data_IF_121535909668
#
_entry.id   IF_121535909668
#
_cell.length_a   1.000
_cell.length_b   1.000
_cell.length_c   1.000
_cell.angle_alpha   90.00
_cell.angle_beta   90.00
_cell.angle_gamma   90.00
#
_symmetry.space_group_name_H-M   'P 1'
#
loop_
_entity.id
_entity.type
_entity.pdbx_description
1 polymer ?
#
# COMPACT_ATOMS: atom_id res chain seq x y z
N UNK A 1 -27.27 24.77 -10.08
CA UNK A 1 -26.32 24.55 -11.63
C UNK A 1 -26.83 23.18 -12.45
N UNK A 2 -26.00 23.01 -14.04
CA UNK A 2 -26.02 21.79 -14.42
C UNK A 2 -25.36 21.09 -14.15
N UNK A 3 -23.78 21.12 -13.59
CA UNK A 3 -22.54 20.31 -12.95
C UNK A 3 -22.64 20.17 -11.89
N UNK A 4 -22.25 19.35 -10.78
CA UNK A 4 -22.09 19.00 -9.33
C UNK A 4 -20.63 17.94 -9.14
N UNK A 5 -20.16 18.92 -8.02
CA UNK A 5 -19.16 18.15 -7.48
C UNK A 5 -19.46 17.87 -6.02
N UNK A 6 -19.07 17.16 -5.43
CA UNK A 6 -18.96 17.23 -3.62
C UNK A 6 -17.71 16.16 -3.47
N UNK A 7 -16.66 17.21 -2.41
CA UNK A 7 -15.52 16.37 -2.31
C UNK A 7 -15.89 16.82 -0.89
N UNK A 8 -15.43 15.82 0.03
CA UNK A 8 -15.43 15.34 1.48
C UNK A 8 -13.43 15.46 1.51
N UNK A 9 -13.24 16.45 2.70
CA UNK A 9 -11.90 17.10 3.06
C UNK A 9 -12.15 16.88 4.39
N UNK A 10 -11.42 15.65 5.14
CA UNK A 10 -10.66 15.25 6.37
C UNK A 10 -9.89 14.00 6.35
N UNK A 11 -9.93 13.12 7.73
CA UNK A 11 -9.85 12.05 7.40
C UNK A 11 -10.52 10.92 7.14
N UNK A 12 -9.47 10.09 6.66
CA UNK A 12 -9.99 9.18 5.85
C UNK A 12 -9.50 7.31 6.26
N UNK A 13 -10.18 6.51 6.24
CA UNK A 13 -9.86 5.24 6.89
C UNK A 13 -9.92 4.00 5.86
N UNK A 14 -10.27 4.15 4.46
CA UNK A 14 -10.57 3.21 3.40
C UNK A 14 -12.34 2.67 3.97
N UNK A 15 -12.55 1.22 3.92
CA UNK A 15 -14.08 0.81 4.00
C UNK A 15 -14.62 1.13 5.44
N UNK A 16 -13.81 1.35 6.34
CA UNK A 16 -14.68 2.52 7.37
C UNK A 16 -15.29 3.30 7.58
N UNK A 17 -14.64 4.55 6.60
CA UNK A 17 -15.44 5.88 6.59
C UNK A 17 -14.35 6.86 6.20
N UNK A 18 -15.27 8.34 6.35
CA UNK A 18 -14.57 9.48 5.65
C UNK A 18 -14.75 10.24 6.83
N UNK A 19 -14.39 11.45 7.23
CA UNK A 19 -14.68 12.79 7.55
C UNK A 19 -15.04 12.27 9.03
N UNK A 20 -14.00 12.18 10.20
CA UNK A 20 -14.08 11.86 11.29
C UNK A 20 -14.11 13.25 12.62
N UNK A 21 -15.15 13.26 13.24
CA UNK A 21 -15.76 13.84 14.10
C UNK A 21 -14.99 13.57 15.57
N UNK A 22 -13.95 14.71 15.95
CA UNK A 22 -13.09 14.37 17.24
C UNK A 22 -13.90 14.86 18.34
N UNK A 23 -14.97 15.63 18.40
CA UNK A 23 -16.00 16.46 19.29
C UNK A 23 -16.67 15.37 19.30
N UNK A 24 -17.16 14.17 18.75
CA UNK A 24 -17.79 12.87 19.03
C UNK A 24 -17.25 11.52 19.14
N UNK A 25 -16.47 12.01 19.93
CA UNK A 25 -15.62 10.56 20.27
C UNK A 25 -14.97 9.83 19.10
N UNK A 26 -14.43 10.80 17.74
CA UNK A 26 -13.99 10.08 16.71
C UNK A 26 -14.84 9.92 15.50
N UNK A 27 -16.04 9.59 15.80
CA UNK A 27 -17.34 9.46 14.85
C UNK A 27 -16.86 9.51 13.63
N UNK A 28 -17.13 8.50 12.78
CA UNK A 28 -16.67 8.56 11.72
C UNK A 28 -18.04 8.76 10.33
N UNK A 29 -17.87 9.02 9.45
CA UNK A 29 -18.87 9.16 8.25
C UNK A 29 -19.01 7.66 8.01
N UNK A 30 -19.45 6.91 8.29
CA UNK A 30 -19.53 5.28 7.97
C UNK A 30 -19.78 5.15 6.05
N UNK A 31 -19.60 3.93 5.41
CA UNK A 31 -19.97 3.57 3.93
C UNK A 31 -21.44 3.11 3.95
N UNK A 32 -21.99 2.65 4.92
CA UNK A 32 -23.20 2.48 4.93
C UNK A 32 -24.28 4.22 5.05
N UNK A 33 -23.26 4.59 5.96
CA UNK A 33 -23.98 6.10 6.35
C UNK A 33 -23.68 6.91 5.51
N UNK A 34 -23.10 7.05 4.48
CA UNK A 34 -22.13 8.20 3.22
C UNK A 34 -23.47 7.55 2.31
N UNK A 35 -23.09 6.27 1.90
CA UNK A 35 -24.22 5.81 1.03
C UNK A 35 -25.53 6.38 1.05
N UNK A 36 -26.47 5.72 2.95
CA UNK A 36 -27.50 6.65 2.83
C UNK A 36 -27.70 8.19 2.56
N UNK A 37 -26.86 8.93 3.36
CA UNK A 37 -26.73 10.61 2.85
C UNK A 37 -26.92 10.59 1.52
N UNK A 38 -25.98 10.23 0.65
CA UNK A 38 -26.14 10.69 -0.78
C UNK A 38 -27.75 9.90 -1.87
N UNK A 39 -28.29 8.71 -0.99
CA UNK A 39 -29.15 8.24 -1.25
C UNK A 39 -30.53 9.13 -1.24
N UNK A 40 -30.49 9.77 0.35
CA UNK A 40 -31.36 10.65 0.73
C UNK A 40 -31.20 12.32 -0.06
N UNK A 41 -29.93 12.74 0.13
CA UNK A 41 -29.77 13.88 -1.22
C UNK A 41 -30.13 13.86 -2.57
N UNK A 42 -29.95 12.25 -3.18
CA UNK A 42 -30.24 12.04 -4.67
C UNK A 42 -32.29 12.44 -4.63
N UNK A 43 -32.77 11.65 -3.74
CA UNK A 43 -34.22 11.89 -3.83
C UNK A 43 -34.78 13.47 -3.73
N UNK A 44 -34.11 14.06 -2.21
CA UNK A 44 -34.43 15.55 -2.15
C UNK A 44 -34.15 16.35 -3.26
N UNK A 45 -33.18 16.65 -4.03
CA UNK A 45 -32.67 17.19 -4.87
C UNK A 45 -33.16 16.59 -6.66
N UNK A 46 -33.31 15.89 -6.79
CA UNK A 46 -33.75 15.04 -7.70
C UNK A 46 -31.87 14.73 -9.03
N UNK A 47 -31.22 15.17 -8.30
CA UNK A 47 -29.79 14.94 -8.73
C UNK A 47 -29.79 13.11 -8.62
N UNK A 48 -29.52 12.92 -9.95
CA UNK A 48 -29.33 11.59 -10.29
C UNK A 48 -27.71 11.11 -9.79
N UNK A 49 -27.07 11.78 -10.55
CA UNK A 49 -25.43 11.30 -10.20
C UNK A 49 -24.52 12.81 -10.17
N UNK A 50 -23.76 13.39 -9.31
CA UNK A 50 -22.65 13.81 -9.14
C UNK A 50 -21.78 13.39 -10.59
N UNK A 51 -21.53 14.22 -10.92
CA UNK A 51 -20.35 14.25 -12.33
C UNK A 51 -18.92 14.06 -11.33
N UNK A 52 -19.08 14.54 -10.10
CA UNK A 52 -17.44 14.36 -9.49
C UNK A 52 -17.51 14.33 -7.50
N UNK A 53 -17.06 13.01 -7.27
CA UNK A 53 -16.95 12.83 -6.09
C UNK A 53 -15.91 12.64 -5.77
N UNK A 54 -15.22 13.85 -4.50
CA UNK A 54 -13.71 13.82 -4.12
C UNK A 54 -13.84 13.49 -3.01
N UNK A 55 -12.11 12.85 -2.93
CA UNK A 55 -12.10 12.67 -1.23
C UNK A 55 -10.79 13.06 -1.11
N UNK A 56 -10.74 14.24 -0.30
CA UNK A 56 -9.28 14.94 -0.33
C UNK A 56 -9.23 14.58 1.39
N UNK A 57 -8.87 13.21 1.30
CA UNK A 57 -8.94 12.24 2.74
C UNK A 57 -7.84 10.98 2.76
N UNK A 58 -7.56 10.14 3.11
CA UNK A 58 -6.54 9.33 3.89
C UNK A 58 -6.95 8.16 3.45
N UNK A 59 -6.35 7.02 2.00
CA UNK A 59 -6.80 5.70 1.57
C UNK A 59 -8.34 5.21 1.08
N UNK A 60 -8.95 6.95 0.68
CA UNK A 60 -10.12 6.41 0.25
C UNK A 60 -10.55 5.97 -1.31
N UNK A 61 -9.03 5.61 -2.20
CA UNK A 61 -9.09 4.76 -2.99
C UNK A 61 -9.24 3.91 -3.34
N UNK A 62 -10.29 3.33 -2.49
CA UNK A 62 -10.53 1.73 -2.58
C UNK A 62 -11.76 1.06 -2.68
N UNK A 63 -11.66 -0.13 -3.24
CA UNK A 63 -12.87 -0.66 -3.98
C UNK A 63 -13.73 -0.80 -3.46
N UNK A 64 -14.12 -0.97 -2.26
CA UNK A 64 -15.45 -0.53 -1.14
C UNK A 64 -16.19 0.67 -1.52
N UNK A 65 -14.96 1.68 -1.11
CA UNK A 65 -15.44 3.25 -1.09
C UNK A 65 -16.27 3.59 -2.38
N UNK A 66 -15.21 3.39 -3.48
CA UNK A 66 -16.44 3.33 -4.74
C UNK A 66 -17.40 2.54 -5.51
N UNK A 67 -17.56 1.37 -4.67
CA UNK A 67 -18.51 0.46 -4.73
C UNK A 67 -19.99 1.36 -4.00
N UNK A 68 -19.74 1.88 -2.70
CA UNK A 68 -20.52 2.58 -1.63
C UNK A 68 -21.03 4.10 -2.80
N UNK A 69 -20.28 4.57 -3.39
CA UNK A 69 -20.62 5.95 -4.36
C UNK A 69 -21.05 5.52 -5.66
N UNK A 70 -20.75 4.44 -6.33
CA UNK A 70 -21.04 4.62 -8.14
C UNK A 70 -22.34 4.56 -7.98
N UNK A 71 -23.38 5.01 -7.27
CA UNK A 71 -24.81 5.29 -7.60
C UNK A 71 -24.99 6.09 -7.75
N UNK A 72 -24.22 7.11 -7.17
CA UNK A 72 -24.74 8.54 -6.59
C UNK A 72 -23.24 9.67 -7.61
N UNK A 73 -22.39 8.93 -8.33
CA UNK A 73 -21.30 9.45 -8.57
C UNK A 73 -21.19 9.41 -10.36
N UNK A 74 -20.44 10.13 -11.18
CA UNK A 74 -19.81 9.88 -12.13
C UNK A 74 -18.11 9.41 -12.00
N UNK A 75 -17.94 9.89 -11.63
CA UNK A 75 -16.18 10.01 -11.59
C UNK A 75 -16.25 9.72 -10.01
N UNK A 76 -14.94 9.27 -9.61
CA UNK A 76 -14.76 9.10 -7.90
C UNK A 76 -13.47 9.95 -8.17
N UNK A 77 -12.63 10.62 -7.46
CA UNK A 77 -11.28 10.80 -6.88
C UNK A 77 -10.54 10.50 -5.28
N UNK A 78 -9.76 9.56 -5.48
CA UNK A 78 -9.61 9.54 -4.12
C UNK A 78 -7.75 9.26 -4.13
N UNK A 79 -7.30 8.99 -3.07
CA UNK A 79 -5.71 8.57 -2.84
C UNK A 79 -5.79 7.14 -2.05
N UNK A 80 -4.75 6.25 -2.83
CA UNK A 80 -4.85 4.83 -2.32
C UNK A 80 -4.26 4.36 -0.74
N UNK A 81 -3.38 5.61 -0.47
CA UNK A 81 -2.31 5.67 0.68
C UNK A 81 -2.91 6.99 1.93
N UNK A 82 -2.07 7.00 2.24
CA UNK A 82 -2.70 8.28 3.50
C UNK A 82 -2.23 9.48 2.62
N UNK A 83 -2.95 10.59 2.72
CA UNK A 83 -2.89 11.63 2.07
C UNK A 83 -2.13 13.26 3.12
N UNK A 84 -0.86 13.76 2.42
CA UNK A 84 -0.74 14.81 3.51
C UNK A 84 -1.34 15.87 3.52
N UNK A 85 -1.40 16.45 4.90
CA UNK A 85 -2.39 17.25 5.65
C UNK A 85 -2.73 18.21 4.94
N UNK A 86 -1.32 18.81 4.50
CA UNK A 86 -2.11 20.08 3.01
C UNK A 86 -3.38 20.09 2.30
N UNK A 87 -3.37 18.40 1.67
CA UNK A 87 -4.57 17.88 0.77
C UNK A 87 -4.19 18.33 -0.55
N UNK A 88 -5.02 18.05 -1.38
CA UNK A 88 -5.27 18.64 -2.32
C UNK A 88 -4.64 20.36 -2.89
N UNK A 89 -4.26 20.54 -4.17
CA UNK A 89 -4.16 21.87 -5.10
C UNK A 89 -5.10 22.53 -4.90
N UNK A 90 -6.12 22.74 -3.89
CA UNK A 90 -7.32 23.86 -4.42
C UNK A 90 -6.83 25.26 -5.06
N UNK A 91 -5.72 25.56 -5.07
CA UNK A 91 -5.46 27.02 -5.62
C UNK A 91 -5.24 27.14 -7.46
N UNK A 92 -4.63 25.94 -7.28
CA UNK A 92 -4.14 25.71 -8.83
C UNK A 92 -5.51 25.47 -9.82
N UNK A 93 -6.07 24.09 -9.25
CA UNK A 93 -6.88 23.20 -9.84
C UNK A 93 -8.23 23.91 -10.37
N UNK A 94 -8.61 25.07 -9.29
CA UNK A 94 -9.89 26.05 -8.86
C UNK A 94 -9.53 27.48 -9.80
N UNK A 95 -8.26 27.63 -9.94
CA UNK A 95 -7.89 28.71 -11.38
C UNK A 95 -7.95 28.08 -12.48
N UNK A 96 -7.30 27.24 -12.75
CA UNK A 96 -7.72 26.45 -14.05
C UNK A 96 -9.23 26.35 -14.28
N UNK A 97 -9.74 26.14 -13.32
CA UNK A 97 -11.72 25.81 -13.46
C UNK A 97 -11.88 27.02 -14.08
N UNK A 98 -11.82 28.37 -13.14
CA UNK A 98 -11.50 29.42 -13.24
C UNK A 98 -11.44 29.91 -14.79
N UNK A 99 -10.39 30.23 -14.67
CA UNK A 99 -9.86 30.56 -16.12
C UNK A 99 -10.41 29.98 -17.46
N UNK A 100 -10.75 28.48 -17.34
CA UNK A 100 -10.75 27.46 -18.46
C UNK A 100 -11.81 26.55 -17.89
N UNK A 101 -13.00 26.87 -18.01
CA UNK A 101 -14.14 25.91 -17.21
C UNK A 101 -14.17 24.56 -18.41
N UNK A 102 -13.70 23.38 -17.95
CA UNK A 102 -13.90 22.11 -18.58
C UNK A 102 -15.28 21.99 -18.95
N UNK A 103 -15.05 21.00 -20.13
CA UNK A 103 -16.74 20.95 -20.29
C UNK A 103 -17.39 19.71 -19.39
N UNK A 104 -16.66 18.92 -18.83
CA UNK A 104 -16.85 18.19 -18.08
C UNK A 104 -16.49 17.42 -17.21
N UNK A 105 -16.61 16.57 -16.01
CA UNK A 105 -15.55 16.01 -14.87
C UNK A 105 -14.69 15.27 -15.85
N UNK A 106 -14.74 14.57 -16.86
CA UNK A 106 -13.98 13.46 -17.18
C UNK A 106 -12.26 14.60 -17.57
N UNK A 107 -12.57 16.16 -18.27
CA UNK A 107 -11.61 16.61 -18.00
C UNK A 107 -11.36 17.99 -17.12
N UNK A 108 -12.35 17.91 -15.78
CA UNK A 108 -11.98 18.27 -14.56
C UNK A 108 -10.94 17.23 -13.65
N UNK A 109 -11.13 15.90 -13.83
CA UNK A 109 -10.02 15.24 -13.00
C UNK A 109 -8.99 14.98 -13.38
N UNK A 110 -8.45 15.09 -14.48
CA UNK A 110 -7.15 15.19 -15.16
C UNK A 110 -6.57 16.55 -14.13
N UNK A 111 -6.91 17.46 -14.02
CA UNK A 111 -6.49 18.85 -13.84
C UNK A 111 -6.79 18.75 -12.41
N UNK A 112 -7.78 18.16 -12.00
CA UNK A 112 -7.09 17.90 -9.83
C UNK A 112 -5.95 17.21 -10.03
N UNK A 113 -6.26 16.17 -10.54
CA UNK A 113 -4.56 15.19 -10.24
C UNK A 113 -3.42 15.53 -11.00
N UNK A 114 -3.33 16.39 -11.63
CA UNK A 114 -2.06 17.27 -12.27
C UNK A 114 -1.51 17.92 -11.53
N UNK A 115 -2.60 18.91 -10.93
CA UNK A 115 -1.98 20.20 -9.54
C UNK A 115 -1.88 19.59 -8.88
N UNK A 116 -1.83 18.09 -7.68
CA UNK A 116 -1.76 17.40 -6.94
C UNK A 116 -0.34 17.26 -6.91
N UNK A 117 0.23 16.63 -8.51
CA UNK A 117 1.08 15.58 -8.85
C UNK A 117 2.14 16.54 -8.52
N UNK A 118 2.11 17.70 -9.25
CA UNK A 118 3.08 19.08 -9.40
C UNK A 118 2.92 20.24 -8.30
N UNK A 119 2.19 19.85 -7.36
CA UNK A 119 2.46 20.56 -6.20
C UNK A 119 3.61 19.70 -4.94
N UNK A 120 3.03 18.64 -4.93
CA UNK A 120 4.20 17.69 -4.33
C UNK A 120 5.50 17.38 -4.85
N UNK A 121 5.65 16.90 -5.81
CA UNK A 121 6.74 17.45 -6.78
C UNK A 121 7.66 18.12 -6.28
N UNK A 122 7.17 19.74 -5.86
CA UNK A 122 7.74 20.56 -6.10
C UNK A 122 7.90 20.79 -4.39
N UNK A 123 7.27 20.30 -3.65
CA UNK A 123 7.25 20.22 -2.06
C UNK A 123 8.28 19.21 -1.80
N UNK A 124 8.85 18.28 -2.97
CA UNK A 124 9.56 17.41 -2.88
C UNK A 124 9.22 16.13 -1.65
N UNK A 125 8.04 15.92 -2.02
CA UNK A 125 7.47 15.18 -1.37
C UNK A 125 6.79 13.59 -2.00
N UNK A 126 7.93 12.43 -2.24
CA UNK A 126 7.35 11.41 -3.21
C UNK A 126 6.59 10.13 -2.63
N UNK A 127 5.53 10.40 -1.30
CA UNK A 127 5.05 9.84 -0.87
C UNK A 127 3.53 9.01 -1.02
N UNK A 128 2.95 10.50 -2.17
CA UNK A 128 1.59 10.87 -2.43
C UNK A 128 1.04 9.54 -3.58
N UNK A 129 -0.23 9.83 -3.46
CA UNK A 129 -0.93 8.75 -4.29
C UNK A 129 -2.29 9.91 -4.55
N UNK A 130 -2.51 10.38 -5.81
CA UNK A 130 -3.72 9.96 -6.49
C UNK A 130 -4.53 9.65 -7.27
N UNK A 131 -5.34 9.24 -7.37
CA UNK A 131 -5.91 8.84 -8.78
C UNK A 131 -7.56 8.70 -8.83
N UNK A 132 -8.05 9.09 -10.65
CA UNK A 132 -9.48 9.29 -10.83
C UNK A 132 -10.33 8.19 -11.34
N UNK A 133 -10.83 7.25 -11.35
CA UNK A 133 -11.42 6.26 -11.64
C UNK A 133 -12.91 6.94 -12.36
N UNK A 134 -13.64 6.11 -13.47
CA UNK A 134 -14.90 5.68 -13.80
C UNK A 134 -15.66 5.48 -13.02
N UNK A 135 -16.87 5.46 -12.16
CA UNK A 135 -17.80 4.95 -11.50
C UNK A 135 -18.48 3.79 -12.30
N UNK A 136 -19.05 4.09 -13.62
CA UNK A 136 -19.29 3.62 -14.43
C UNK A 136 -18.84 1.60 -14.52
N UNK A 137 -17.37 2.32 -14.16
CA UNK A 137 -16.82 0.48 -14.23
C UNK A 137 -17.05 -0.11 -13.00
N UNK A 138 -17.23 0.37 -11.78
CA UNK A 138 -17.32 -0.15 -10.77
C UNK A 138 -18.24 -1.40 -10.57
N UNK A 139 -19.03 -1.43 -11.31
CA UNK A 139 -19.85 -2.83 -11.16
C UNK A 139 -19.48 -4.04 -12.13
N UNK A 140 -18.49 -3.61 -12.84
CA UNK A 140 -17.59 -4.20 -14.26
C UNK A 140 -16.72 -5.36 -13.14
N UNK A 141 -15.95 -4.18 -12.29
CA UNK A 141 -14.61 -4.14 -11.31
C UNK A 141 -15.50 -5.21 -10.45
N UNK A 142 -15.78 -4.96 -9.37
CA UNK A 142 -16.86 -6.17 -8.60
C UNK A 142 -17.17 -7.35 -9.32
N UNK A 143 -17.72 -7.09 -10.61
CA UNK A 143 -18.07 -8.66 -10.53
C UNK A 143 -16.70 -9.03 -11.21
N UNK A 144 -15.88 -8.84 -11.36
CA UNK A 144 -14.50 -9.55 -11.71
C UNK A 144 -13.41 -9.97 -10.82
N UNK A 145 -13.52 -8.43 -9.38
CA UNK A 145 -13.42 -9.36 -8.22
C UNK A 145 -13.81 -10.69 -7.69
N UNK A 146 -15.23 -10.63 -7.74
CA UNK A 146 -15.54 -12.02 -7.42
C UNK A 146 -15.22 -12.66 -8.26
N UNK A 147 -15.35 -13.21 -9.52
CA UNK A 147 -14.59 -13.98 -10.45
C UNK A 147 -13.44 -14.59 -9.51
N UNK A 148 -12.86 -13.78 -9.44
CA UNK A 148 -11.09 -13.66 -9.03
C UNK A 148 -11.51 -14.35 -7.35
N UNK A 149 -12.05 -13.76 -6.86
CA UNK A 149 -12.45 -14.69 -4.91
C UNK A 149 -12.82 -16.04 -5.58
N UNK A 150 -14.00 -16.33 -6.02
CA UNK A 150 -14.07 -17.71 -6.50
C UNK A 150 -13.05 -18.37 -6.76
N UNK A 151 -12.09 -18.10 -8.03
CA UNK A 151 -10.99 -18.48 -8.75
C UNK A 151 -9.93 -19.16 -7.42
N UNK A 152 -9.67 -17.99 -6.52
CA UNK A 152 -8.45 -18.16 -5.17
C UNK A 152 -9.35 -19.01 -3.94
N UNK A 153 -10.55 -19.15 -3.94
CA UNK A 153 -11.27 -20.25 -3.10
C UNK A 153 -11.04 -21.30 -3.61
N UNK A 154 -11.42 -21.46 -4.92
CA UNK A 154 -11.28 -22.80 -5.28
C UNK A 154 -9.90 -23.62 -5.30
N UNK A 155 -9.29 -22.63 -5.74
CA UNK A 155 -7.38 -22.92 -5.19
C UNK A 155 -6.93 -23.10 -4.05
N UNK A 156 -7.66 -23.00 -2.67
CA UNK A 156 -7.19 -23.24 -1.41
C UNK A 156 -7.92 -24.56 -0.90
N UNK A 157 -7.08 -25.20 -0.06
CA UNK A 157 -5.61 -24.82 0.32
C UNK A 157 -4.13 -24.62 -0.22
N UNK A 158 -4.75 -25.82 -1.32
CA UNK A 158 -3.50 -25.93 -2.17
C UNK A 158 -2.17 -24.74 -2.61
N UNK A 159 -2.91 -23.74 -3.02
CA UNK A 159 -1.99 -22.90 -3.42
C UNK A 159 -2.25 -21.19 -2.45
N UNK A 160 -1.94 -21.78 -0.97
CA UNK A 160 -1.90 -20.73 -0.03
C UNK A 160 -0.28 -19.81 -0.01
N UNK A 161 0.57 -20.57 -0.43
CA UNK A 161 1.96 -20.21 -0.12
C UNK A 161 2.26 -19.19 -1.25
N UNK A 162 2.15 -19.30 -2.44
CA UNK A 162 1.61 -18.95 -3.85
C UNK A 162 0.85 -17.03 -3.77
N UNK A 163 -0.48 -17.72 -3.48
CA UNK A 163 -1.13 -16.58 -2.69
C UNK A 163 -0.59 -15.34 -1.74
N UNK A 164 0.27 -16.08 -1.05
CA UNK A 164 0.61 -15.67 0.31
C UNK A 164 1.82 -14.81 -0.19
N UNK A 165 2.42 -15.21 -0.69
CA UNK A 165 3.85 -14.63 -1.98
C UNK A 165 3.18 -13.25 -2.67
N UNK A 166 2.24 -13.46 -3.39
CA UNK A 166 1.45 -12.40 -4.12
C UNK A 166 0.95 -11.26 -3.18
N UNK A 167 0.70 -11.50 -2.16
CA UNK A 167 -0.11 -10.39 -1.20
C UNK A 167 1.44 -9.61 -0.63
N UNK A 168 2.17 -10.57 -0.30
CA UNK A 168 3.42 -10.12 0.10
C UNK A 168 4.19 -8.70 -0.72
N UNK A 169 4.13 -9.19 -2.03
CA UNK A 169 5.05 -8.31 -3.46
C UNK A 169 3.76 -7.28 -3.59
N UNK A 170 2.16 -7.32 -2.96
CA UNK A 170 1.63 -6.26 -2.82
C UNK A 170 1.90 -5.06 -2.35
N UNK A 171 2.42 -4.13 -2.35
CA UNK A 171 1.97 -2.67 -1.94
C UNK A 171 1.07 -2.47 -0.60
N UNK A 172 1.19 -2.53 0.36
CA UNK A 172 0.66 -2.51 1.53
C UNK A 172 0.22 -0.41 1.59
N UNK A 173 -0.39 -0.31 1.60
CA UNK A 173 -0.71 1.35 1.81
C UNK A 173 -1.39 1.71 3.25
N UNK A 174 -0.65 2.76 3.77
CA UNK A 174 -0.55 3.07 5.26
C UNK A 174 0.48 1.87 5.95
N UNK A 175 1.18 1.69 5.60
CA UNK A 175 2.37 0.60 5.68
C UNK A 175 2.71 0.70 7.05
N UNK A 176 2.64 -0.87 7.91
CA UNK A 176 2.79 -0.20 9.97
C UNK A 176 1.43 -0.01 10.78
N UNK A 177 0.48 0.12 9.64
CA UNK A 177 -0.94 -0.16 10.21
C UNK A 177 -1.65 -1.34 9.99
N UNK A 178 -1.62 -2.26 10.79
CA UNK A 178 -2.11 -3.41 10.66
C UNK A 178 -3.87 -3.15 10.49
N UNK A 179 -4.16 -2.20 11.11
CA UNK A 179 -5.87 -1.98 11.29
C UNK A 179 -6.43 -1.81 9.58
N UNK A 180 -5.66 -0.98 9.20
CA UNK A 180 -5.90 -0.42 7.32
C UNK A 180 -6.01 -1.81 6.61
N UNK A 181 -4.98 -2.18 6.80
CA UNK A 181 -4.68 -3.32 5.83
C UNK A 181 -5.14 -3.31 4.44
N UNK A 182 -4.71 -2.43 3.44
CA UNK A 182 -5.50 -2.00 2.17
C UNK A 182 -3.83 -1.76 1.33
N UNK A 183 -4.22 -3.44 0.63
CA UNK A 183 -3.01 -3.58 0.07
C UNK A 183 -3.64 -2.88 -1.94
N UNK A 184 -2.61 -2.67 -3.36
CA UNK A 184 -2.74 -2.58 -3.92
C UNK A 184 -3.40 -3.32 -4.87
N UNK A 185 -4.65 -3.34 -5.23
CA UNK A 185 -5.36 -4.22 -5.67
C UNK A 185 -4.58 -4.88 -7.23
N UNK A 186 -4.85 -3.77 -7.83
CA UNK A 186 -3.88 -4.00 -9.36
C UNK A 186 -2.29 -4.70 -9.10
N UNK A 187 -1.82 -4.26 -8.17
CA UNK A 187 -0.38 -4.90 -8.33
C UNK A 187 -0.98 -6.47 -7.40
N UNK A 188 -1.41 -6.90 -6.83
CA UNK A 188 -1.81 -7.92 -6.07
C UNK A 188 -2.22 -8.77 -7.78
N UNK A 189 -3.12 -8.09 -8.27
CA UNK A 189 -4.12 -9.35 -9.29
C UNK A 189 -2.69 -9.32 -10.63
N UNK A 190 -1.85 -8.55 -10.68
CA UNK A 190 -0.40 -8.88 -11.59
C UNK A 190 0.53 -10.04 -11.06
N UNK A 191 0.72 -9.88 -9.15
CA UNK A 191 1.23 -11.18 -9.24
C UNK A 191 1.06 -12.30 -8.71
N UNK A 192 -0.50 -12.44 -8.97
CA UNK A 192 -1.55 -13.26 -8.65
C UNK A 192 -1.50 -14.24 -10.38
N UNK A 193 -1.16 -13.08 -11.49
CA UNK A 193 -1.22 -13.49 -12.87
C UNK A 193 -0.02 -14.05 -13.18
N UNK A 194 1.14 -13.51 -12.47
CA UNK A 194 2.14 -13.99 -12.66
C UNK A 194 2.80 -15.48 -11.85
N UNK A 195 2.29 -15.39 -10.66
CA UNK A 195 2.45 -16.50 -10.08
C UNK A 195 1.98 -17.78 -10.75
N UNK A 196 1.11 -18.10 -11.73
CA UNK A 196 0.37 -18.87 -12.26
C UNK A 196 -0.03 -20.15 -11.87
N UNK A 197 -1.08 -19.74 -10.59
CA UNK A 197 -1.98 -20.70 -9.96
C UNK A 197 -2.88 -21.75 -11.01
N UNK A 198 -3.19 -21.75 -12.08
CA UNK A 198 -3.78 -22.28 -13.16
C UNK A 198 -4.71 -21.36 -14.23
N UNK A 199 -5.00 -21.50 -14.77
CA UNK A 199 -5.55 -20.65 -16.00
C UNK A 199 -6.91 -19.87 -15.50
N UNK A 200 -7.38 -20.38 -14.68
CA UNK A 200 -8.65 -19.23 -14.20
C UNK A 200 -8.04 -17.87 -12.97
N UNK A 201 -7.42 -18.32 -12.18
CA UNK A 201 -6.78 -17.64 -11.50
C UNK A 201 -6.11 -16.48 -12.16
N UNK A 202 -5.25 -17.21 -13.39
CA UNK A 202 -4.31 -16.17 -14.05
C UNK A 202 -5.32 -15.36 -15.05
N UNK A 203 -6.23 -15.90 -15.31
CA UNK A 203 -6.77 -15.12 -16.39
C UNK A 203 -8.03 -14.05 -15.54
N UNK A 204 -8.52 -14.46 -14.75
CA UNK A 204 -9.51 -13.66 -13.86
C UNK A 204 -9.00 -12.47 -13.11
N UNK A 205 -7.47 -12.49 -12.93
CA UNK A 205 -6.63 -11.34 -12.12
C UNK A 205 -6.15 -10.52 -13.16
N UNK A 206 -5.63 -11.27 -14.71
CA UNK A 206 -5.42 -10.58 -15.95
C UNK A 206 -6.23 -9.48 -16.07
N UNK A 207 -7.51 -10.04 -16.21
CA UNK A 207 -9.22 -9.36 -16.20
C UNK A 207 -9.32 -7.91 -15.54
N UNK A 208 -9.19 -8.29 -14.32
CA UNK A 208 -9.04 -7.46 -12.75
C UNK A 208 -8.25 -6.04 -13.31
N UNK A 209 -7.09 -6.28 -13.62
CA UNK A 209 -6.01 -5.51 -13.73
C UNK A 209 -5.70 -4.55 -14.91
N UNK A 210 -6.12 -5.36 -15.90
CA UNK A 210 -6.56 -4.93 -17.01
C UNK A 210 -7.85 -3.49 -17.18
N UNK A 211 -8.82 -3.95 -16.32
CA UNK A 211 -9.96 -3.60 -16.44
C UNK A 211 -9.71 -2.17 -14.77
N UNK A 212 -9.24 -2.55 -13.94
CA UNK A 212 -8.49 -1.02 -13.03
C UNK A 212 -7.61 -0.13 -14.27
N UNK A 213 -6.71 -0.69 -14.79
CA UNK A 213 -5.95 0.08 -15.33
C UNK A 213 -6.95 1.27 -16.45
N UNK A 214 -7.92 0.10 -17.15
CA UNK A 214 -9.35 0.58 -17.92
C UNK A 214 -9.98 1.89 -17.85
N UNK A 215 -10.49 1.70 -16.43
CA UNK A 215 -10.82 2.43 -15.46
C UNK A 215 -10.78 3.69 -15.26
N UNK A 216 -9.00 3.73 -14.74
CA UNK A 216 -8.59 4.96 -14.35
C UNK A 216 -8.25 6.06 -15.29
N UNK A 217 -9.12 6.85 -14.91
CA UNK A 217 -8.69 8.03 -16.02
C UNK A 217 -7.81 9.04 -15.75
N UNK A 218 -7.44 8.98 -14.68
CA UNK A 218 -5.70 9.46 -14.05
C UNK A 218 -5.00 9.62 -13.02
N UNK A 219 -3.67 9.18 -13.16
CA UNK A 219 -3.25 9.29 -11.69
C UNK A 219 -1.92 9.76 -11.73
N UNK A 220 -1.41 10.43 -10.58
CA UNK A 220 -0.61 11.61 -10.05
C UNK A 220 0.30 10.37 -8.80
N UNK A 221 1.24 9.72 -8.90
CA UNK A 221 1.78 8.59 -7.74
C UNK A 221 3.53 9.15 -7.75
N UNK A 222 3.31 9.59 -6.47
CA UNK A 222 5.01 9.89 -6.42
C UNK A 222 6.09 8.54 -6.70
N UNK A 223 7.36 8.89 -5.92
CA UNK A 223 8.61 8.44 -6.33
C UNK A 223 8.64 7.07 -5.25
N UNK A 224 8.27 6.95 -4.18
CA UNK A 224 7.87 5.75 -3.46
C UNK A 224 6.76 5.00 -4.06
N UNK A 225 5.98 5.28 -4.79
CA UNK A 225 4.65 4.64 -5.46
C UNK A 225 4.72 4.04 -6.92
N UNK A 226 5.94 3.75 -7.61
CA UNK A 226 6.17 3.98 -9.03
C UNK A 226 5.31 2.95 -9.33
N UNK A 227 4.89 2.14 -8.89
CA UNK A 227 3.68 0.85 -9.36
C UNK A 227 2.32 1.03 -8.93
N UNK A 228 2.06 2.10 -8.00
CA UNK A 228 0.66 1.79 -8.19
C UNK A 228 -0.61 1.67 -9.41
N UNK A 229 -1.47 0.65 -9.05
CA UNK A 229 -2.39 1.20 -9.46
C UNK A 229 -3.49 2.35 -9.24
N UNK A 230 -3.43 2.72 -8.25
CA UNK A 230 -3.95 3.62 -7.32
C UNK A 230 -5.45 3.20 -7.02
N UNK A 231 -5.37 2.14 -6.91
CA UNK A 231 -6.73 1.16 -6.17
C UNK A 231 -6.37 0.58 -5.48
N UNK A 232 -7.03 0.55 -4.46
CA UNK A 232 -6.82 -0.44 -2.73
C UNK A 232 -8.13 -1.78 -2.74
N UNK A 233 -7.76 -2.96 -1.74
CA UNK A 233 -8.66 -3.66 -1.33
C UNK A 233 -8.00 -3.87 -0.22
N UNK A 234 -9.01 -4.29 1.03
CA UNK A 234 -8.73 -5.11 1.96
C UNK A 234 -8.38 -6.04 2.23
N UNK A 235 -7.20 -6.39 2.65
CA UNK A 235 -6.42 -7.34 2.46
C UNK A 235 -5.52 -7.89 3.53
N UNK A 236 -5.96 -8.22 5.06
CA UNK A 236 -5.04 -8.07 6.16
C UNK A 236 -4.56 -9.38 6.14
N UNK A 237 -3.12 -9.46 6.65
CA UNK A 237 -1.95 -10.52 6.50
C UNK A 237 -2.31 -11.39 7.01
N UNK A 238 -3.21 -11.10 8.68
CA UNK A 238 -3.29 -12.31 9.91
C UNK A 238 -4.26 -12.04 10.04
N UNK A 239 -5.74 -13.35 10.35
CA UNK A 239 -6.78 -13.59 10.88
C UNK A 239 -6.67 -12.85 11.84
N UNK A 240 -5.97 -12.35 12.76
CA UNK A 240 -6.19 -11.48 13.88
C UNK A 240 -5.96 -9.83 13.87
N UNK A 241 -5.96 -9.85 12.56
CA UNK A 241 -5.93 -8.51 11.57
C UNK A 241 -7.31 -8.38 11.34
N UNK A 242 -8.07 -8.94 10.96
CA UNK A 242 -9.13 -9.13 10.16
C UNK A 242 -10.27 -8.45 11.04
N UNK A 243 -11.16 -7.34 10.72
CA UNK A 243 -11.75 -6.90 11.36
C UNK A 243 -13.29 -7.53 10.63
N UNK A 244 -14.20 -7.77 11.78
CA UNK A 244 -15.08 -8.48 11.71
C UNK A 244 -16.03 -7.59 10.93
N UNK A 245 -16.14 -6.50 11.78
CA UNK A 245 -16.95 -5.15 11.26
C UNK A 245 -16.77 -4.83 9.58
N UNK A 246 -16.48 -5.24 9.01
CA UNK A 246 -16.46 -5.55 7.36
C UNK A 246 -17.39 -6.16 6.69
N UNK A 247 -18.10 -7.12 7.48
CA UNK A 247 -18.79 -8.09 6.66
C UNK A 247 -20.65 -7.01 6.72
N UNK A 248 -20.54 -5.97 7.86
CA UNK A 248 -21.65 -5.12 7.69
C UNK A 248 -21.19 -3.73 7.01
N UNK A 249 -19.73 -3.72 7.35
CA UNK A 249 -19.64 -1.83 6.92
C UNK A 249 -18.88 -1.92 5.38
N UNK A 250 -18.61 -2.61 4.75
CA UNK A 250 -18.32 -2.84 3.27
C UNK A 250 -19.54 -3.19 2.74
N UNK A 251 -19.78 -2.32 1.46
CA UNK A 251 -20.74 -3.00 0.15
C UNK A 251 -20.23 -4.03 -0.42
N UNK A 252 -18.71 -4.14 -0.65
CA UNK A 252 -18.39 -5.44 -1.28
C UNK A 252 -18.58 -6.27 -0.56
N UNK A 253 -18.73 -7.25 -0.05
CA UNK A 253 -18.74 -8.43 0.89
C UNK A 253 -20.25 -9.23 0.39
N UNK A 254 -21.36 -8.36 0.33
CA UNK A 254 -22.76 -8.40 -0.46
C UNK A 254 -22.30 -8.40 -2.07
N UNK A 255 -21.52 -7.83 -2.76
CA UNK A 255 -21.11 -7.87 -3.85
C UNK A 255 -20.41 -9.50 -4.52
N UNK A 256 -19.33 -9.61 -3.90
CA UNK A 256 -18.39 -10.32 -3.94
C UNK A 256 -18.19 -11.55 -3.04
N UNK A 257 -17.65 -12.67 -3.20
CA UNK A 257 -16.92 -13.40 -2.49
C UNK A 257 -15.80 -13.22 -1.70
N UNK A 258 -15.53 -11.98 -1.37
CA UNK A 258 -14.01 -11.32 -1.07
C UNK A 258 -13.79 -11.47 0.17
N UNK A 259 -14.58 -11.73 0.73
CA UNK A 259 -14.59 -11.96 2.50
C UNK A 259 -14.71 -13.54 2.80
N UNK A 260 -15.12 -14.29 1.75
CA UNK A 260 -14.77 -15.84 2.49
C UNK A 260 -13.66 -16.43 1.46
N UNK A 261 -13.23 -15.24 0.75
CA UNK A 261 -11.76 -16.03 0.07
C UNK A 261 -10.94 -15.57 1.23
N UNK A 262 -10.94 -14.45 1.82
CA UNK A 262 -10.11 -13.97 3.12
C UNK A 262 -10.17 -14.82 4.43
N UNK A 263 -11.18 -15.58 4.73
CA UNK A 263 -11.50 -16.53 5.51
C UNK A 263 -10.95 -18.27 5.33
N UNK A 264 -11.41 -18.25 3.65
CA UNK A 264 -10.06 -19.63 3.06
C UNK A 264 -8.73 -19.53 3.24
N UNK A 265 -8.17 -17.98 2.77
CA UNK A 265 -6.87 -18.40 2.61
C UNK A 265 -6.45 -18.03 4.66
N UNK A 266 -6.87 -17.35 5.17
CA UNK A 266 -6.90 -17.71 6.76
C UNK A 266 -6.68 -19.35 7.61
N UNK A 267 -7.93 -19.76 6.81
CA UNK A 267 -7.79 -21.01 7.17
C UNK A 267 -6.93 -22.01 6.81
N UNK A 268 -6.38 -21.24 5.17
CA UNK A 268 -5.41 -22.29 4.32
C UNK A 268 -3.91 -22.11 5.17
N UNK A 269 -3.85 -21.24 5.86
CA UNK A 269 -2.49 -21.16 6.59
C UNK A 269 -2.36 -21.56 7.95
N UNK A 270 -3.53 -21.67 8.76
CA UNK A 270 -3.85 -22.68 9.83
C UNK A 270 -3.64 -23.68 9.44
N UNK A 271 -3.42 -24.31 8.39
CA UNK A 271 -2.80 -25.80 7.87
C UNK A 271 -1.79 -25.98 6.72
N UNK A 272 -1.09 -24.87 6.69
CA UNK A 272 0.13 -24.64 6.34
C UNK A 272 1.01 -25.55 7.45
N UNK A 273 1.81 -26.42 7.72
CA UNK A 273 2.41 -26.86 8.90
C UNK A 273 4.15 -26.77 8.82
N UNK A 274 4.54 -25.91 6.92
CA UNK A 274 5.74 -25.83 6.66
C UNK A 274 6.13 -24.48 6.50
N UNK A 275 6.56 -23.94 7.43
CA UNK A 275 6.95 -22.73 7.15
C UNK A 275 8.71 -22.78 6.93
N UNK A 276 8.77 -21.41 5.73
CA UNK A 276 10.18 -21.66 4.71
C UNK A 276 10.87 -21.51 6.23
N UNK A 277 12.49 -21.73 6.29
CA UNK A 277 13.77 -21.46 7.33
C UNK A 277 15.02 -21.56 6.46
N UNK A 278 15.58 -20.71 7.08
CA UNK A 278 17.06 -20.55 6.86
C UNK A 278 17.77 -21.67 7.78
N UNK A 279 18.97 -22.36 6.86
CA UNK A 279 19.71 -23.10 7.38
C UNK A 279 20.50 -22.55 8.44
N UNK A 280 21.11 -23.41 9.21
CA UNK A 280 21.97 -22.37 10.54
C UNK A 280 22.87 -21.48 9.89
N UNK A 281 23.37 -20.54 9.75
CA UNK A 281 24.27 -19.30 9.03
C UNK A 281 25.83 -19.80 9.28
N UNK A 282 26.49 -20.01 8.39
CA UNK A 282 27.63 -19.79 8.24
C UNK A 282 28.46 -19.09 8.37
N UNK A 283 29.75 -18.43 9.03
CA UNK A 283 30.58 -17.08 8.92
C UNK A 283 32.04 -17.76 8.37
N UNK A 284 32.29 -17.01 7.53
CA UNK A 284 33.59 -17.31 7.35
C UNK A 284 34.63 -16.50 8.46
N UNK A 285 34.19 -16.16 9.92
CA UNK A 285 34.85 -15.51 10.59
C UNK A 285 34.13 -15.01 11.77
N UNK A 286 34.31 -14.59 12.72
CA UNK A 286 33.76 -14.70 14.00
C UNK A 286 34.27 -12.70 14.76
N UNK A 287 35.31 -12.55 13.87
CA UNK A 287 35.68 -11.04 13.94
C UNK A 287 35.54 -10.19 12.65
N UNK A 288 35.10 -9.20 12.72
CA UNK A 288 34.82 -8.46 11.07
C UNK A 288 35.48 -7.13 11.84
N UNK A 289 36.68 -7.15 10.45
CA UNK A 289 37.77 -5.45 10.13
C UNK A 289 37.38 -5.00 8.97
N UNK A 290 37.76 -4.31 8.97
CA UNK A 290 37.85 -3.15 7.08
C UNK A 290 38.53 -3.71 5.98
N UNK A 291 39.91 -4.78 6.36
CA UNK A 291 40.42 -5.47 6.05
C UNK A 291 39.64 -6.86 5.99
N UNK A 292 39.59 -7.38 6.74
CA UNK A 292 38.74 -8.27 7.07
C UNK A 292 37.48 -8.56 7.14
N UNK A 293 36.38 -8.62 5.68
CA UNK A 293 35.06 -8.62 5.48
C UNK A 293 34.61 -10.19 6.22
N UNK A 294 33.22 -10.38 6.90
CA UNK A 294 32.31 -11.18 6.81
C UNK A 294 31.49 -11.93 5.99
N UNK A 295 31.84 -12.89 5.87
CA UNK A 295 30.46 -13.42 4.49
C UNK A 295 29.83 -14.26 5.52
N UNK A 296 28.56 -14.27 5.65
CA UNK A 296 27.27 -15.55 5.92
C UNK A 296 26.91 -16.28 4.56
N UNK A 297 26.88 -17.05 4.87
CA UNK A 297 26.20 -18.46 4.07
C UNK A 297 25.68 -19.19 4.45
N UNK A 298 24.23 -19.48 4.06
CA UNK A 298 23.21 -20.13 4.41
C UNK A 298 22.13 -20.57 3.39
N UNK A 299 21.00 -21.67 3.66
CA UNK A 299 20.07 -21.87 2.34
C UNK A 299 18.85 -21.70 2.82
N UNK A 300 18.22 -21.26 2.07
CA UNK A 300 16.47 -21.22 2.06
C UNK A 300 15.97 -23.08 2.19
N UNK A 301 15.16 -23.40 3.40
CA UNK A 301 14.92 -24.65 3.10
C UNK A 301 12.85 -24.40 3.72
N UNK A 302 12.54 -24.83 2.13
CA UNK A 302 10.69 -24.35 2.10
C UNK A 302 10.59 -23.47 0.90
N UNK A 303 9.34 -23.19 0.21
CA UNK A 303 8.99 -22.57 -0.63
C UNK A 303 7.97 -21.52 -0.73
N UNK A 304 7.98 -21.38 0.50
CA UNK A 304 7.01 -19.70 1.11
C UNK A 304 7.89 -18.44 1.37
N UNK A 305 9.08 -18.30 0.89
CA UNK A 305 9.83 -17.19 1.43
C UNK A 305 8.98 -16.13 0.16
N UNK A 306 8.93 -14.95 0.64
CA UNK A 306 8.69 -13.91 -0.23
C UNK A 306 10.38 -12.86 -0.57
N UNK A 307 11.13 -12.88 0.71
CA UNK A 307 11.82 -11.56 0.96
C UNK A 307 12.85 -12.15 1.86
N UNK A 308 14.11 -12.27 1.79
CA UNK A 308 14.67 -12.23 2.82
C UNK A 308 15.62 -11.21 3.13
N UNK A 309 16.08 -11.09 4.53
CA UNK A 309 16.47 -9.35 4.73
C UNK A 309 17.97 -9.83 6.05
N UNK A 310 18.81 -8.98 5.74
CA UNK A 310 19.68 -9.00 6.72
C UNK A 310 20.35 -7.72 7.48
N UNK A 311 20.34 -8.07 9.52
CA UNK A 311 20.92 -6.84 9.44
C UNK A 311 21.75 -7.31 10.50
N UNK A 312 22.95 -5.96 10.43
CA UNK A 312 23.60 -6.23 11.65
C UNK A 312 23.91 -5.10 12.69
N UNK A 313 24.07 -6.24 13.73
CA UNK A 313 24.28 -5.34 14.77
C UNK A 313 25.07 -5.38 15.79
N UNK A 314 25.51 -4.28 16.44
CA UNK A 314 26.57 -4.28 17.65
C UNK A 314 25.51 -3.79 18.98
N UNK A 315 26.23 -4.62 20.24
CA UNK A 315 25.66 -4.28 21.69
C UNK A 315 26.08 -2.77 21.82
N UNK A 316 24.86 -1.92 22.15
CA UNK A 316 25.11 -0.78 22.49
C UNK A 316 26.37 -0.51 23.87
N UNK A 317 27.45 0.15 23.44
CA UNK A 317 28.23 0.69 24.57
C UNK A 317 28.26 1.04 25.94
N UNK A 318 26.95 1.30 26.07
CA UNK A 318 26.12 2.20 27.12
C UNK A 318 24.75 1.60 27.66
N UNK A 319 24.61 0.18 26.80
CA UNK A 319 23.38 -0.31 27.56
C UNK A 319 23.55 -1.50 26.49
N UNK A 320 24.26 -2.86 27.30
CA UNK A 320 23.96 -4.34 26.72
C UNK A 320 23.10 -5.01 26.58
N UNK A 321 21.65 -4.45 27.23
CA UNK A 321 20.66 -5.14 26.64
C UNK A 321 19.86 -4.36 24.84
N UNK A 322 20.79 -3.43 24.73
CA UNK A 322 20.17 -3.00 23.69
C UNK A 322 21.05 -3.22 21.89
N UNK A 323 20.57 -3.92 20.98
CA UNK A 323 21.56 -3.65 19.73
C UNK A 323 21.43 -2.90 19.02
N UNK A 324 22.56 -1.93 18.70
CA UNK A 324 23.10 -0.78 17.53
C UNK A 324 22.46 -1.41 16.23
N UNK A 325 21.87 -1.12 15.68
CA UNK A 325 21.93 -1.61 14.07
C UNK A 325 23.00 -0.60 13.41
N UNK A 326 23.53 -1.61 12.51
CA UNK A 326 24.85 -0.49 11.66
C UNK A 326 24.91 -0.82 10.29
N UNK A 327 23.78 -1.99 9.86
CA UNK A 327 23.50 -2.05 8.16
C UNK A 327 22.26 -3.13 8.27
N UNK A 328 21.31 -2.82 7.25
CA UNK A 328 20.02 -3.64 7.11
C UNK A 328 20.08 -3.62 5.46
N UNK A 329 19.78 -4.75 5.22
CA UNK A 329 18.95 -4.31 3.38
C UNK A 329 18.40 -5.65 3.03
N UNK A 330 17.56 -5.69 2.08
CA UNK A 330 17.63 -7.33 1.03
C UNK A 330 18.53 -7.96 0.80
N UNK A 331 18.17 -9.36 0.86
CA UNK A 331 18.90 -10.12 -0.08
C UNK A 331 18.19 -10.82 -1.73
N UNK A 332 19.54 -10.85 -2.42
CA UNK A 332 18.45 -11.26 -3.73
C UNK A 332 19.36 -12.77 -4.03
N UNK A 333 17.52 -13.70 -4.32
CA UNK A 333 17.78 -14.98 -4.78
C UNK A 333 18.99 -14.98 -6.35
N UNK A 334 19.41 -15.79 -6.16
CA UNK A 334 20.10 -16.43 -7.66
C UNK A 334 19.75 -15.85 -8.91
N UNK A 335 20.83 -15.04 -9.67
CA UNK A 335 20.52 -14.32 -10.54
C UNK A 335 19.34 -13.28 -10.33
N UNK A 336 19.23 -12.75 -9.80
CA UNK A 336 18.10 -11.46 -9.63
C UNK A 336 19.25 -10.51 -9.90
N UNK A 337 18.71 -9.48 -10.42
CA UNK A 337 19.32 -7.75 -10.42
C UNK A 337 18.84 -6.95 -9.41
N UNK A 338 19.67 -6.11 -8.99
CA UNK A 338 19.22 -5.02 -7.47
C UNK A 338 18.21 -4.44 -7.94
N UNK A 339 17.97 -4.28 -9.22
CA UNK A 339 17.19 -3.32 -9.70
C UNK A 339 15.53 -4.16 -10.08
N UNK A 340 15.60 -5.27 -9.51
CA UNK A 340 14.78 -6.23 -9.87
C UNK A 340 13.88 -5.99 -8.44
N UNK A 341 12.50 -5.87 -8.72
CA UNK A 341 11.62 -5.26 -7.84
C UNK A 341 10.61 -5.90 -7.47
N UNK A 342 10.94 -7.56 -7.34
CA UNK A 342 10.17 -8.67 -6.07
C UNK A 342 11.23 -9.92 -6.25
N UNK A 343 11.42 -10.16 -5.28
CA UNK A 343 12.04 -11.77 -5.16
C UNK A 343 11.33 -13.13 -5.86
N UNK A 344 12.16 -13.98 -6.69
CA UNK A 344 11.91 -15.09 -6.64
C UNK A 344 12.50 -16.52 -5.59
N UNK A 345 12.79 -16.07 -4.32
CA UNK A 345 13.16 -17.05 -3.59
C UNK A 345 12.17 -18.88 -3.44
N UNK A 346 13.67 -19.79 -3.82
CA UNK A 346 13.06 -21.09 -4.23
C UNK A 346 13.93 -21.97 -2.87
N UNK A 347 13.49 -23.31 -2.55
CA UNK A 347 13.89 -23.81 -1.80
C UNK A 347 15.39 -24.86 -2.22
N UNK A 348 16.13 -24.57 -1.48
CA UNK A 348 17.52 -25.22 -1.57
C UNK A 348 17.80 -23.82 -2.04
N UNK A 349 17.67 -22.13 -2.37
CA UNK A 349 18.41 -21.04 -2.62
C UNK A 349 19.23 -20.68 -1.42
N UNK A 350 20.59 -20.92 -2.27
CA UNK A 350 21.82 -19.82 -1.04
C UNK A 350 21.53 -18.68 -1.11
N UNK A 351 21.92 -18.22 0.09
CA UNK A 351 21.88 -17.13 1.09
C UNK A 351 22.89 -16.64 1.19
N UNK A 352 23.41 -15.80 0.27
CA UNK A 352 24.96 -15.01 0.94
C UNK A 352 25.09 -13.33 1.19
N UNK A 353 25.81 -12.93 2.04
CA UNK A 353 25.66 -11.62 2.46
C UNK A 353 27.64 -11.66 2.60
N UNK A 354 28.10 -10.70 2.40
CA UNK A 354 29.26 -10.18 2.47
C UNK A 354 29.19 -8.67 3.09
N UNK A 355 29.15 -8.24 4.20
CA UNK A 355 29.98 -7.17 4.92
C UNK A 355 31.14 -6.65 5.58
N UNK A 356 31.21 -5.73 4.52
CA UNK A 356 32.98 -5.19 4.69
C UNK A 356 32.86 -4.00 6.06
N UNK A 357 32.36 -4.37 7.33
CA UNK A 357 32.36 -3.72 8.35
C UNK A 357 32.12 -2.55 8.27
N UNK A 358 31.76 -2.11 7.43
CA UNK A 358 31.05 -0.77 7.25
C UNK A 358 29.77 -0.38 7.10
N UNK A 359 29.18 0.88 8.02
CA UNK A 359 27.79 1.44 7.78
C UNK A 359 28.06 3.17 7.40
N UNK A 360 26.75 3.49 7.84
CA UNK A 360 26.36 5.20 7.02
C UNK A 360 26.27 5.91 8.26
N UNK A 361 27.30 6.69 8.14
CA UNK A 361 26.72 7.82 8.98
C UNK A 361 26.47 9.10 8.53
N UNK A 362 25.63 10.09 9.36
CA UNK A 362 25.22 11.22 8.91
C UNK A 362 26.58 12.42 10.05
N UNK A 363 26.60 13.34 8.87
CA UNK A 363 27.57 14.50 9.38
C UNK A 363 26.89 15.64 9.25
N UNK A 364 27.00 16.28 10.40
CA UNK A 364 26.97 18.36 10.32
C UNK A 364 28.12 18.58 9.76
N UNK A 365 29.34 18.37 10.00
CA UNK A 365 30.35 18.71 9.59
C UNK A 365 31.45 18.60 10.97
N UNK A 366 30.74 18.57 12.24
CA UNK A 366 31.72 18.97 13.04
C UNK A 366 31.41 17.53 14.36
N UNK A 367 30.26 16.58 14.05
CA UNK A 367 29.43 15.55 14.47
C UNK A 367 29.27 14.59 13.73
N UNK A 368 29.64 13.47 14.10
CA UNK A 368 29.10 11.93 12.92
C UNK A 368 27.98 11.53 14.00
N UNK A 369 26.87 10.75 13.77
CA UNK A 369 25.78 10.07 13.99
C UNK A 369 25.67 9.08 13.44
N UNK A 370 25.92 7.33 13.38
CA UNK A 370 25.43 6.43 13.24
C UNK A 370 23.88 6.47 12.43
N UNK A 371 23.83 6.58 11.25
CA UNK A 371 22.45 5.99 10.51
C UNK A 371 22.81 4.91 9.72
N UNK A 372 21.97 3.93 10.16
CA UNK A 372 21.92 2.77 9.22
C UNK A 372 20.31 2.99 8.21
N UNK A 373 20.68 2.89 7.17
CA UNK A 373 19.62 3.31 6.10
C UNK A 373 19.30 1.82 5.70
N UNK A 374 17.89 1.98 5.88
CA UNK A 374 16.94 0.95 5.69
C UNK A 374 16.30 1.12 4.33
N UNK A 375 16.48 0.06 3.26
CA UNK A 375 15.58 0.43 2.13
C UNK A 375 13.95 0.67 2.12
N UNK A 376 13.62 0.90 1.68
CA UNK A 376 11.65 1.43 1.63
C UNK A 376 11.35 0.29 1.01
N UNK A 377 12.14 -0.34 0.05
CA UNK A 377 11.09 -1.86 -0.51
C UNK A 377 12.54 -2.36 -1.21
N UNK A 378 12.32 -3.94 -1.51
CA UNK A 378 12.84 -4.59 -2.42
C UNK A 378 13.18 -4.11 -3.92
N UNK A 379 14.36 -4.30 -3.75
CA UNK A 379 15.09 -3.22 -5.59
C UNK A 379 14.69 -2.07 -5.00
N UNK A 380 14.02 -1.32 -4.39
CA UNK A 380 14.58 -0.01 -3.95
C UNK A 380 15.72 0.99 -3.94
N UNK A 381 16.05 2.35 -4.84
CA UNK A 381 16.75 3.17 -4.84
C UNK A 381 16.50 4.10 -3.57
N UNK A 382 15.68 4.31 -3.07
CA UNK A 382 15.07 5.39 -1.46
C UNK A 382 15.25 4.40 -0.52
N UNK A 383 15.86 5.27 0.64
CA UNK A 383 16.78 4.46 1.52
C UNK A 383 16.00 5.46 2.97
N UNK A 384 15.50 5.02 4.04
CA UNK A 384 15.07 5.92 5.33
C UNK A 384 16.09 5.67 6.19
N UNK A 385 16.20 6.44 6.99
CA UNK A 385 16.73 6.42 8.43
C UNK A 385 15.81 6.88 9.52
N UNK A 386 15.63 5.98 10.50
CA UNK A 386 14.77 6.89 11.14
C UNK A 386 15.54 7.32 12.82
N UNK A 387 14.54 8.06 13.48
CA UNK A 387 15.51 9.20 14.36
C UNK A 387 14.84 10.17 15.00
N UNK A 388 15.22 10.45 16.17
CA UNK A 388 14.35 11.26 17.50
C UNK A 388 15.22 12.57 17.32
N UNK A 389 14.65 13.72 16.65
CA UNK A 389 15.13 15.36 16.88
C UNK A 389 14.84 15.62 18.08
N UNK A 390 15.26 15.80 18.74
CA UNK A 390 15.65 16.77 20.31
C UNK A 390 15.86 18.28 20.23
N UNK A 391 14.67 19.11 20.32
CA UNK A 391 14.88 20.25 20.16
C UNK A 391 15.62 20.92 21.72
N UNK A 392 16.58 21.65 21.26
CA UNK A 392 17.77 22.49 22.11
C UNK A 392 17.22 22.93 22.86
N UNK A 393 15.97 23.92 22.62
CA UNK A 393 15.30 24.65 23.20
C UNK A 393 14.59 24.30 24.14
N UNK A 394 13.39 23.27 23.98
CA UNK A 394 12.32 23.14 24.90
C UNK A 394 12.78 21.33 25.46
N UNK A 395 13.68 20.46 24.94
CA UNK A 395 13.88 19.24 25.15
C UNK A 395 12.55 18.17 24.10
N UNK A 396 11.95 19.14 23.47
CA UNK A 396 10.81 18.16 23.26
C UNK A 396 11.62 16.99 22.07
N UNK A 397 11.23 15.96 22.15
CA UNK A 397 11.76 14.55 21.44
C UNK A 397 10.63 14.08 20.23
N UNK A 398 10.98 14.06 19.22
CA UNK A 398 9.76 14.23 18.02
C UNK A 398 10.08 13.42 17.25
N UNK A 399 10.12 11.90 16.71
CA UNK A 399 10.19 10.89 15.82
C UNK A 399 10.38 11.77 14.78
N UNK A 400 11.56 11.46 13.95
CA UNK A 400 11.63 11.91 12.20
C UNK A 400 12.16 10.60 11.50
N UNK A 401 11.82 10.83 10.47
CA UNK A 401 12.50 9.76 9.59
C UNK A 401 13.25 10.73 8.21
N UNK A 402 14.32 10.27 8.03
CA UNK A 402 15.06 11.03 6.78
C UNK A 402 15.25 10.04 5.74
N UNK A 403 14.36 10.25 4.35
CA UNK A 403 14.56 9.63 3.41
C UNK A 403 15.58 10.23 1.90
#
# INVERSE_FOLDING_TARGET
>A
ARHYALIFWDHGASWPGVASDDTSDGDMLTLPELAKALGDARKRTGVQKLDLIGFDACLMSQIDVFQAVAPYGQIAIGSADLEPGEGWAWNAWLRDLADKPPQDAAALAPSIIKSFAAFYKKEKDPSVTLAAFDLAKVGQLSGQLDTLANALIAAMPKSYKAIGKARAHAAEYASGDADISAIDLGYLADSLAAAKLGPQVTDAARTLSATIKGARIAGGFGADHPKSSGMSVYFPWKKKDYDSSYLDGSPLTAATRWDEFLQAFYKGGKGSTTRATLAPPQLSQTEAAPDAPVTLSSSISGDDTADVYYFVGALDPNDPDTVRILAMDYLYPPGAAPSDTEATWQDGDPVELRWPSTGWYLSNGKSVVLAPLAPTDYGSTTYSVEGTYVSAKTGKRTPASLE
#
